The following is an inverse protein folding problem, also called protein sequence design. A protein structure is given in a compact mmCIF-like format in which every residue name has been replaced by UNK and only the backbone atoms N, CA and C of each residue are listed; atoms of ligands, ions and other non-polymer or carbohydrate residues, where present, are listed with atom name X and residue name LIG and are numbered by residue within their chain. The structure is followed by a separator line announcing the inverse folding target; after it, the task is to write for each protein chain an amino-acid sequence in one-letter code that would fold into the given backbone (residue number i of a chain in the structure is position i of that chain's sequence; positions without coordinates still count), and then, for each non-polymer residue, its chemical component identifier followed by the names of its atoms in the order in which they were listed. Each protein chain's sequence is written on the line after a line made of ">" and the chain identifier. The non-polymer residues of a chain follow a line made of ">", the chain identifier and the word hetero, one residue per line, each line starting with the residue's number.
data_IF_721806656217
#
_entry.id   IF_721806656217
#
_cell.length_a   1.000
_cell.length_b   1.000
_cell.length_c   1.000
_cell.angle_alpha   90.00
_cell.angle_beta   90.00
_cell.angle_gamma   90.00
#
_symmetry.space_group_name_H-M   'P 1'
#
loop_
_entity.id
_entity.type
_entity.pdbx_description
1 polymer ?
#
# COMPACT_ATOMS: atom_id res chain seq x y z
N UNK A 1 6.38 -12.16 -20.37
CA UNK A 1 5.69 -12.48 -18.87
C UNK A 1 3.99 -12.05 -19.27
N UNK A 2 3.05 -12.58 -18.68
CA UNK A 2 1.56 -12.36 -18.89
C UNK A 2 1.65 -11.30 -18.16
N UNK A 3 1.29 -10.05 -18.27
CA UNK A 3 0.94 -8.75 -17.52
C UNK A 3 0.32 -8.98 -16.56
N UNK A 4 -0.85 -9.76 -16.74
CA UNK A 4 -1.72 -10.64 -15.33
C UNK A 4 -0.93 -10.71 -14.10
N UNK A 5 0.26 -11.37 -14.77
CA UNK A 5 1.16 -12.22 -13.11
C UNK A 5 2.06 -11.02 -12.46
N UNK A 6 2.33 -9.77 -13.38
CA UNK A 6 3.01 -9.03 -13.09
C UNK A 6 1.94 -8.22 -11.76
N UNK A 7 0.47 -7.95 -12.38
CA UNK A 7 0.26 -7.27 -10.98
C UNK A 7 -0.43 -8.08 -9.93
N UNK A 8 -0.49 -9.23 -10.38
CA UNK A 8 -0.76 -10.29 -9.22
C UNK A 8 -0.06 -10.24 -8.91
N UNK A 9 1.54 -10.47 -8.79
CA UNK A 9 2.60 -10.44 -7.86
C UNK A 9 2.87 -9.30 -7.15
N UNK A 10 2.75 -8.16 -7.87
CA UNK A 10 2.63 -6.36 -7.54
C UNK A 10 1.63 -6.52 -5.94
N UNK A 11 0.32 -6.98 -5.95
CA UNK A 11 -0.18 -7.18 -4.83
C UNK A 11 -0.08 -7.72 -4.30
N UNK A 12 0.34 -9.48 -4.33
CA UNK A 12 0.80 -10.12 -3.30
C UNK A 12 2.10 -9.90 -2.45
N UNK A 13 2.92 -9.43 -3.01
CA UNK A 13 4.33 -8.74 -2.76
C UNK A 13 3.64 -7.44 -1.22
N UNK A 14 2.60 -6.41 -2.16
CA UNK A 14 1.79 -5.53 -1.17
C UNK A 14 1.06 -6.41 0.06
N UNK A 15 0.72 -7.17 -0.20
CA UNK A 15 0.16 -8.25 1.19
C UNK A 15 1.01 -8.86 2.31
N UNK A 16 2.44 -8.92 1.40
CA UNK A 16 3.26 -9.80 2.09
C UNK A 16 3.97 -8.68 3.37
N UNK A 17 4.13 -7.38 2.66
CA UNK A 17 4.81 -6.54 3.57
C UNK A 17 4.03 -5.98 4.49
N UNK A 18 2.45 -6.22 4.68
CA UNK A 18 1.77 -6.09 6.30
C UNK A 18 1.98 -7.47 7.07
N UNK A 19 2.61 -8.31 6.91
CA UNK A 19 3.41 -8.98 7.92
C UNK A 19 4.89 -8.79 8.24
N UNK A 20 5.52 -7.99 7.60
CA UNK A 20 6.57 -7.48 8.35
C UNK A 20 6.75 -6.34 9.07
N UNK A 21 7.76 -5.82 9.90
CA UNK A 21 7.67 -4.73 10.52
C UNK A 21 7.85 -3.16 9.86
N UNK A 22 6.40 -2.62 10.20
CA UNK A 22 5.96 -1.47 9.72
C UNK A 22 5.92 -0.05 9.96
N UNK A 23 6.09 -0.16 11.58
CA UNK A 23 6.42 1.19 12.18
C UNK A 23 7.59 0.34 13.22
N UNK A 24 8.28 1.18 13.40
CA UNK A 24 9.40 1.20 14.50
C UNK A 24 9.35 2.91 15.47
N UNK A 25 9.14 2.55 16.94
CA UNK A 25 9.00 3.90 17.60
C UNK A 25 10.38 3.47 18.59
N UNK A 26 11.17 4.82 18.39
CA UNK A 26 12.53 4.64 18.63
C UNK A 26 12.36 6.09 19.94
N UNK A 27 12.36 6.47 21.36
CA UNK A 27 12.46 7.29 22.78
C UNK A 27 14.27 7.31 22.83
N UNK A 28 14.80 8.39 22.56
CA UNK A 28 16.12 8.44 22.74
C UNK A 28 16.99 7.94 21.98
N UNK A 29 17.33 7.44 21.02
CA UNK A 29 17.81 6.22 20.17
C UNK A 29 17.55 4.44 20.82
N UNK A 30 16.45 4.70 21.48
CA UNK A 30 16.44 3.12 21.30
C UNK A 30 15.34 2.60 21.39
N UNK A 31 14.66 1.37 20.38
CA UNK A 31 13.88 0.70 19.96
C UNK A 31 12.78 0.71 21.67
N UNK A 32 11.70 1.45 21.17
CA UNK A 32 10.52 0.85 22.54
C UNK A 32 9.20 -0.04 21.75
N UNK A 33 8.85 0.11 20.76
CA UNK A 33 7.90 -0.54 19.58
C UNK A 33 8.12 -0.79 18.63
N UNK A 34 7.97 -1.83 18.06
CA UNK A 34 8.17 -2.42 17.06
C UNK A 34 6.55 -3.12 16.68
N UNK A 35 5.50 -2.60 15.65
CA UNK A 35 4.60 -3.24 15.07
C UNK A 35 4.83 -3.25 13.12
N UNK A 36 3.87 -4.34 13.49
CA UNK A 36 3.64 -4.88 11.99
C UNK A 36 2.29 -4.66 11.59
N UNK A 37 1.88 -4.13 10.57
CA UNK A 37 0.77 -4.31 9.55
C UNK A 37 -0.94 -4.67 9.99
N UNK A 38 -0.04 -5.92 10.65
CA UNK A 38 -1.22 -6.79 10.94
C UNK A 38 -1.86 -6.12 12.46
N UNK A 39 -0.61 -5.82 13.38
CA UNK A 39 -0.67 -5.22 15.13
C UNK A 39 -1.16 -4.19 14.89
N UNK A 40 -1.00 -3.20 13.76
CA UNK A 40 -1.83 -2.10 13.87
C UNK A 40 -3.46 -2.10 13.41
N UNK A 41 -3.79 -3.00 12.35
CA UNK A 41 -4.75 -3.39 11.97
C UNK A 41 -5.50 -3.89 13.28
N UNK A 42 -5.46 -4.50 13.98
CA UNK A 42 -5.87 -5.44 15.42
C UNK A 42 -6.13 -4.39 16.60
N UNK A 43 -5.18 -3.47 16.68
CA UNK A 43 -5.16 -2.50 17.58
C UNK A 43 -4.25 -3.09 19.13
N UNK A 44 -3.55 -4.38 18.09
CA UNK A 44 -2.54 -5.29 19.94
C UNK A 44 -0.90 -4.70 19.23
N UNK A 45 -0.23 -3.92 19.91
CA UNK A 45 0.86 -3.42 19.43
C UNK A 45 1.93 -4.01 20.29
N UNK A 46 2.51 -5.03 20.24
CA UNK A 46 3.31 -5.67 21.11
C UNK A 46 4.61 -4.96 21.59
N UNK A 47 4.35 -4.71 22.71
CA UNK A 47 5.41 -4.00 23.55
C UNK A 47 7.12 -4.62 24.20
N UNK A 48 8.42 -4.44 23.35
CA UNK A 48 8.85 -5.72 23.56
C UNK A 48 9.35 -5.08 25.49
N UNK A 49 9.55 -6.45 26.12
CA UNK A 49 9.71 -6.72 27.37
C UNK A 49 10.40 -5.86 27.91
N UNK A 50 10.42 -4.90 28.20
CA UNK A 50 11.39 -4.14 29.08
C UNK A 50 10.57 -3.65 29.98
N UNK A 51 9.92 -4.22 30.36
CA UNK A 51 9.63 -4.00 31.91
C UNK A 51 8.67 -3.01 32.27
N UNK A 52 8.26 -2.27 31.96
CA UNK A 52 7.19 -1.34 32.12
C UNK A 52 6.00 -1.32 31.04
N UNK A 53 4.76 -1.26 31.43
CA UNK A 53 3.32 -1.02 30.94
C UNK A 53 3.29 0.33 30.64
N UNK A 54 4.22 0.72 29.89
CA UNK A 54 3.82 2.57 29.20
C UNK A 54 2.53 1.77 28.55
N UNK A 55 1.28 2.72 29.57
CA UNK A 55 0.34 2.22 29.14
C UNK A 55 -0.45 2.83 27.59
N UNK A 56 -0.84 2.12 26.92
CA UNK A 56 -1.34 1.85 25.79
C UNK A 56 -1.80 3.61 25.47
N UNK A 57 -1.66 4.21 25.66
CA UNK A 57 -2.12 5.74 25.44
C UNK A 57 -1.53 6.46 24.76
N UNK A 58 -0.56 5.78 24.25
CA UNK A 58 0.13 6.46 23.10
C UNK A 58 0.30 6.02 21.61
N UNK A 59 -0.74 4.73 21.35
CA UNK A 59 -1.26 4.34 19.92
C UNK A 59 -2.36 4.90 20.04
N UNK A 60 -2.72 6.02 18.61
CA UNK A 60 -3.30 6.53 18.54
C UNK A 60 -4.67 5.76 18.39
N UNK A 61 -6.21 6.21 18.84
CA UNK A 61 -7.29 5.53 18.64
C UNK A 61 -7.99 5.27 17.41
N UNK A 62 -8.09 4.39 17.05
CA UNK A 62 -8.85 3.62 16.08
C UNK A 62 -8.83 3.99 14.43
N UNK A 63 -8.97 5.63 14.49
CA UNK A 63 -9.03 5.92 12.79
C UNK A 63 -7.55 5.60 11.71
N UNK A 64 -6.25 5.51 12.80
CA UNK A 64 -5.23 5.00 11.89
C UNK A 64 -4.91 3.52 11.56
N UNK A 65 -6.24 2.21 12.57
CA UNK A 65 -6.18 1.66 11.66
C UNK A 65 -7.31 1.05 10.57
N UNK A 66 -7.89 2.19 10.25
CA UNK A 66 -8.70 1.84 9.39
C UNK A 66 -8.41 2.47 8.20
N UNK A 67 -7.07 2.78 8.04
CA UNK A 67 -6.30 3.53 6.86
C UNK A 67 -5.34 2.24 6.60
N UNK A 68 -4.42 1.56 7.42
CA UNK A 68 -3.95 0.34 7.17
C UNK A 68 -4.77 -0.66 6.80
N UNK A 69 -5.58 -1.08 7.63
CA UNK A 69 -6.62 -1.93 7.25
C UNK A 69 -7.76 -1.99 5.47
N UNK A 70 -7.67 -0.86 5.50
CA UNK A 70 -8.13 -0.22 4.32
C UNK A 70 -7.46 -0.33 2.59
N UNK A 71 -5.64 0.03 3.21
CA UNK A 71 -5.05 -0.45 1.88
C UNK A 71 -4.41 -2.29 2.07
N UNK A 72 -4.66 -2.73 3.11
CA UNK A 72 -4.52 -4.45 3.11
C UNK A 72 -5.68 -4.62 2.41
N UNK A 73 -6.84 -4.42 2.86
CA UNK A 73 -8.03 -4.97 2.03
C UNK A 73 -8.03 -4.42 0.75
N UNK A 74 -7.66 -3.13 -0.06
CA UNK A 74 -7.21 -2.93 -1.40
C UNK A 74 -6.41 -4.13 -2.08
N UNK A 75 -5.40 -4.17 -1.36
CA UNK A 75 -4.32 -5.21 -1.82
C UNK A 75 -5.05 -6.69 -1.77
N UNK A 76 -5.72 -7.22 -1.26
CA UNK A 76 -6.87 -8.37 -1.20
C UNK A 76 -7.54 -8.26 -2.15
N UNK A 77 -8.15 -7.35 -2.01
CA UNK A 77 -9.35 -7.09 -3.44
C UNK A 77 -8.47 -7.29 -4.60
N UNK A 78 -7.30 -6.39 -4.83
CA UNK A 78 -6.37 -5.95 -6.18
C UNK A 78 -6.23 -7.72 -6.78
N UNK A 79 -5.79 -8.65 -5.47
CA UNK A 79 -5.07 -10.15 -5.80
C UNK A 79 -6.46 -10.78 -6.75
N UNK A 80 -7.57 -10.52 -5.92
CA UNK A 80 -8.63 -11.45 -6.39
C UNK A 80 -9.59 -10.86 -7.89
N UNK A 81 -9.64 -9.29 -7.98
CA UNK A 81 -9.92 -8.41 -9.42
C UNK A 81 -8.76 -8.95 -10.06
N UNK A 82 -7.74 -9.38 -10.52
CA UNK A 82 -6.44 -9.57 -11.40
C UNK A 82 -6.99 -10.94 -12.01
N UNK A 83 -7.72 -12.14 -10.96
CA UNK A 83 -8.57 -13.45 -11.33
C UNK A 83 -8.78 -12.73 -12.47
N UNK A 84 -9.87 -11.96 -12.34
CA UNK A 84 -11.05 -11.48 -13.06
C UNK A 84 -10.95 -10.67 -13.97
N UNK A 85 -10.03 -9.96 -14.75
CA UNK A 85 -9.41 -9.42 -15.83
C UNK A 85 -9.79 -7.42 -15.26
N UNK A 86 -10.55 -7.35 -14.71
CA UNK A 86 -10.94 -5.93 -14.52
C UNK A 86 -10.03 -4.56 -14.16
N UNK A 87 -9.77 -4.09 -15.39
CA UNK A 87 -8.19 -3.64 -15.45
C UNK A 87 -8.61 -2.06 -14.38
N UNK A 88 -9.66 -1.25 -14.57
CA UNK A 88 -10.33 -0.25 -13.50
C UNK A 88 -9.97 -0.42 -12.30
N UNK A 89 -10.87 -1.55 -11.78
CA UNK A 89 -10.81 -1.77 -10.34
C UNK A 89 -9.25 -2.08 -9.81
N UNK A 90 -8.41 -2.70 -10.85
CA UNK A 90 -7.08 -3.01 -10.28
C UNK A 90 -6.40 -1.31 -9.90
N UNK A 91 -6.26 -0.49 -10.85
CA UNK A 91 -6.18 0.69 -11.08
C UNK A 91 -6.05 1.29 -9.65
N UNK A 92 -7.58 1.43 -9.40
CA UNK A 92 -8.22 2.23 -8.36
C UNK A 92 -7.88 1.69 -6.91
N UNK A 93 -7.50 -0.08 -6.81
CA UNK A 93 -7.45 -0.32 -5.88
C UNK A 93 -6.07 -0.37 -5.30
N UNK A 94 -4.99 -0.38 -6.18
CA UNK A 94 -3.68 -0.02 -6.50
C UNK A 94 -3.57 1.69 -5.79
N UNK A 95 -4.59 2.51 -6.43
CA UNK A 95 -4.15 4.27 -6.25
C UNK A 95 -4.79 4.37 -4.86
N UNK A 96 -6.39 3.81 -4.61
CA UNK A 96 -6.56 3.94 -2.68
C UNK A 96 -5.81 3.24 -1.99
N UNK A 97 -5.07 1.79 -2.22
CA UNK A 97 -4.37 1.43 -1.15
C UNK A 97 -3.04 2.08 -0.88
N UNK A 98 -2.32 2.90 -2.05
CA UNK A 98 -1.13 3.76 -1.91
C UNK A 98 -1.69 4.79 -1.24
N UNK A 99 -2.78 5.75 -1.40
CA UNK A 99 -3.14 6.84 -0.32
C UNK A 99 -3.25 6.30 0.74
N UNK A 100 -4.27 5.44 0.80
CA UNK A 100 -4.08 5.23 2.59
C UNK A 100 -3.26 5.07 3.34
N UNK A 101 -2.14 4.38 3.06
CA UNK A 101 -0.77 4.13 3.48
C UNK A 101 0.48 5.61 3.58
N UNK A 102 -0.01 6.44 2.53
CA UNK A 102 0.48 8.00 2.39
C UNK A 102 -0.05 8.48 3.67
N UNK A 103 -1.60 8.74 3.52
CA UNK A 103 -2.04 9.71 4.51
C UNK A 103 -2.05 8.55 5.82
N UNK A 104 -1.94 7.74 6.10
CA UNK A 104 -1.47 6.45 7.55
C UNK A 104 0.05 7.67 8.08
N UNK A 105 0.82 7.76 6.97
CA UNK A 105 2.21 8.20 7.57
C UNK A 105 2.56 9.57 7.68
N UNK A 106 1.25 10.75 6.84
CA UNK A 106 1.29 11.68 6.98
C UNK A 106 0.79 12.10 8.68
N UNK A 107 -0.57 11.60 8.61
CA UNK A 107 -1.49 11.96 9.99
C UNK A 107 -0.42 11.44 11.39
N UNK A 108 0.54 9.97 10.85
CA UNK A 108 1.25 9.63 12.27
C UNK A 108 2.45 10.75 12.76
N UNK A 109 3.11 11.57 11.29
CA UNK A 109 4.21 12.14 11.72
C UNK A 109 3.56 13.38 12.36
N UNK A 110 2.37 13.48 12.13
CA UNK A 110 1.90 15.03 12.70
C UNK A 110 1.37 14.67 13.86
N UNK A 111 0.97 13.78 14.59
CA UNK A 111 0.38 12.76 15.41
C UNK A 111 1.51 13.34 16.56
N UNK A 112 2.79 12.39 15.96
CA UNK A 112 3.69 12.34 17.30
C UNK A 112 4.51 13.69 17.34
N UNK A 113 4.17 14.38 15.91
CA UNK A 113 4.65 15.63 16.50
C UNK A 113 4.51 16.63 17.67
N UNK A 114 2.98 16.61 17.57
CA UNK A 114 2.16 17.47 18.33
C UNK A 114 2.06 16.55 20.09
N UNK A 115 2.14 15.80 19.63
CA UNK A 115 2.37 15.01 21.20
C UNK A 115 3.08 14.70 22.20
N UNK A 116 4.46 14.52 21.45
CA UNK A 116 6.06 14.22 21.99
C UNK A 116 6.61 15.24 21.77
N UNK A 117 7.34 15.81 23.74
CA UNK A 117 8.81 16.65 23.53
C UNK A 117 9.62 16.58 22.41
N UNK A 118 9.42 16.02 21.19
CA UNK A 118 10.63 16.22 20.79
C UNK A 118 11.86 14.70 20.81
N UNK A 119 11.72 13.71 21.41
CA UNK A 119 12.39 12.69 22.37
C UNK A 119 11.96 11.58 21.54
N UNK A 120 10.80 11.57 20.59
CA UNK A 120 9.97 10.12 19.70
C UNK A 120 10.97 10.12 18.51
N UNK A 121 11.00 9.34 17.90
CA UNK A 121 11.42 9.26 16.37
C UNK A 121 10.67 7.96 15.69
N UNK A 122 10.29 8.67 14.62
CA UNK A 122 9.47 7.25 13.53
C UNK A 122 10.43 6.75 13.21
N UNK A 123 10.76 5.12 12.95
CA UNK A 123 11.20 4.76 11.60
C UNK A 123 10.45 3.84 11.00
N UNK A 124 10.34 4.37 9.54
CA UNK A 124 9.20 2.95 8.82
C UNK A 124 10.07 2.34 8.27
N UNK A 125 9.38 0.68 8.63
CA UNK A 125 10.37 -0.41 8.56
C UNK A 125 10.19 -0.86 7.20
N UNK A 126 10.66 -1.92 7.06
CA UNK A 126 10.14 -2.75 5.27
C UNK A 126 9.42 -2.72 4.70
N UNK A 127 8.50 -3.51 5.71
CA UNK A 127 6.92 -3.47 5.43
C UNK A 127 5.93 -2.53 4.78
N UNK A 128 6.29 -1.74 5.29
CA UNK A 128 5.59 0.02 4.99
C UNK A 128 6.15 -0.08 3.47
N UNK A 129 7.64 0.24 3.01
CA UNK A 129 7.93 0.38 1.64
C UNK A 129 7.42 -0.49 1.11
N UNK A 130 7.76 -2.04 1.05
CA UNK A 130 7.00 -2.80 0.08
C UNK A 130 5.82 -2.91 0.01
N UNK A 131 4.72 -2.57 0.85
CA UNK A 131 3.45 -2.67 0.74
C UNK A 131 3.07 -1.36 -0.11
N UNK A 132 3.72 -0.30 0.41
CA UNK A 132 3.94 1.13 -0.29
C UNK A 132 4.19 1.09 -2.31
N UNK A 133 5.36 0.62 -2.60
CA UNK A 133 5.87 0.23 -3.94
C UNK A 133 5.36 -0.89 -4.41
N UNK A 134 4.64 -1.94 -3.69
CA UNK A 134 4.12 -2.83 -4.21
C UNK A 134 2.41 -2.21 -4.75
N UNK A 135 1.77 -1.21 -4.44
CA UNK A 135 0.78 -0.76 -4.45
C UNK A 135 0.49 0.12 -5.55
N UNK A 136 1.77 0.96 -5.69
CA UNK A 136 1.97 1.88 -6.67
C UNK A 136 2.14 1.16 -8.08
N UNK A 137 3.26 0.58 -7.78
CA UNK A 137 3.59 -0.62 -9.05
C UNK A 137 2.49 -1.62 -9.83
N UNK A 138 1.33 -1.57 -8.47
CA UNK A 138 0.17 -2.54 -9.13
C UNK A 138 -0.56 -1.43 -9.92
N UNK A 139 -0.56 -0.31 -9.37
CA UNK A 139 -1.23 0.94 -10.24
C UNK A 139 -1.29 1.38 -11.11
N UNK A 140 0.50 2.04 -11.42
CA UNK A 140 0.75 2.09 -12.60
C UNK A 140 0.81 0.93 -14.04
N UNK A 141 0.89 -0.27 -13.46
CA UNK A 141 0.80 -1.35 -14.47
C UNK A 141 -0.48 -1.32 -15.07
N UNK A 142 -1.53 -0.78 -14.19
CA UNK A 142 -2.94 -0.87 -14.54
C UNK A 142 -3.38 0.14 -15.35
N UNK A 143 -2.77 1.46 -15.10
CA UNK A 143 -3.00 2.56 -16.00
C UNK A 143 -2.23 2.96 -16.99
N UNK A 144 -1.46 2.54 -17.31
CA UNK A 144 -0.05 2.54 -18.62
C UNK A 144 -0.98 2.18 -19.81
N UNK A 145 -1.45 1.28 -19.73
CA UNK A 145 -2.41 0.31 -20.49
C UNK A 145 -3.74 1.04 -21.11
N UNK A 146 -4.01 1.90 -20.59
CA UNK A 146 -5.49 2.19 -21.08
C UNK A 146 -5.06 3.27 -22.20
N UNK A 147 -3.94 3.64 -22.20
CA UNK A 147 -3.46 4.61 -23.44
C UNK A 147 -3.41 4.06 -24.88
N UNK A 148 -3.53 2.73 -25.36
CA UNK A 148 -2.57 2.16 -26.27
C UNK A 148 -4.21 1.40 -27.29
N UNK A 149 -5.25 2.19 -26.61
CA UNK A 149 -6.73 1.53 -28.10
C UNK A 149 -6.20 1.43 -29.43
N UNK A 150 -6.14 2.74 -29.49
CA UNK A 150 -6.30 3.30 -31.06
C UNK A 150 -5.65 3.76 -32.11
N UNK A 151 -3.93 2.85 -31.87
CA UNK A 151 -3.27 2.90 -33.11
C UNK A 151 -3.16 2.18 -34.13
N UNK A 152 -4.11 0.82 -33.95
CA UNK A 152 -4.27 -0.41 -34.74
C UNK A 152 -5.17 -0.30 -36.03
N UNK A 153 -6.38 0.69 -35.81
CA UNK A 153 -7.97 1.05 -36.70
C UNK A 153 -7.32 1.99 -37.38
N UNK A 154 -6.21 2.78 -37.78
CA UNK A 154 -5.84 3.78 -38.85
C UNK A 154 -5.29 3.63 -40.59
N UNK A 155 -5.20 2.19 -40.84
CA UNK A 155 -5.00 1.68 -42.12
C UNK A 155 -6.22 1.75 -42.75
N UNK A 156 -6.27 2.93 -44.22
CA UNK A 156 -7.66 2.85 -45.05
C UNK A 156 -7.49 1.53 -45.39
N UNK A 157 -9.11 1.49 -45.50
CA UNK A 157 -9.13 0.28 -46.85
C UNK A 157 -8.77 0.48 -48.19
N UNK A 158 -7.51 -0.46 -48.52
CA UNK A 158 -6.96 -0.80 -49.97
C UNK A 158 -8.89 -0.52 -50.97
N UNK A 159 -8.41 0.36 -51.76
CA UNK A 159 -9.47 0.16 -52.49
C UNK A 159 -9.36 -0.40 -53.56
N UNK A 160 -10.50 -1.74 -53.89
CA UNK A 160 -9.93 -2.90 -54.82
C UNK A 160 -9.71 -1.89 -56.25
N UNK A 161 -9.03 -2.38 -56.94
CA UNK A 161 -8.26 -2.06 -58.26
C UNK A 161 -9.41 -2.95 -59.36
N UNK A 162 -10.10 -1.66 -59.47
CA UNK A 162 -10.67 -2.36 -60.77
C UNK A 162 -10.17 -3.13 -61.93
N UNK A 163 -10.28 -3.84 -62.43
CA UNK A 163 -9.66 -4.41 -63.75
C UNK A 163 -10.26 -3.76 -65.22
N UNK A 164 -9.02 -2.62 -65.89
CA UNK A 164 -9.58 -2.57 -67.17
C UNK A 164 -9.30 -3.08 -68.29
#
# INVERSE_FOLDING_TARGET
>A
MPRRQISLAAFAVAAVGFFLPFVTLSCAGRPVVTATGIQLMTGKVNTTPTGEPLRARAVPDVDFSLLVLAAFACSVLGMFASRRGRRTVLACAGGIGAGALLLFSSALSVHVRQGGSGLFTIEYGNGFYLALFGLIAAGIANTAVAEHPNQVNGAPPSRPQSPG
#
